data_IF_811713804333
#
_entry.id   IF_811713804333
#
_cell.length_a   1.000
_cell.length_b   1.000
_cell.length_c   1.000
_cell.angle_alpha   90.00
_cell.angle_beta   90.00
_cell.angle_gamma   90.00
#
_symmetry.space_group_name_H-M   'P 1'
#
loop_
_entity.id
_entity.type
_entity.pdbx_description
1 polymer ?
#
# COMPACT_ATOMS: atom_id res chain seq x y z
N UNK A 1 -14.95 0.96 -9.94
CA UNK A 1 -13.50 -0.11 -9.77
C UNK A 1 -12.77 0.40 -8.08
N UNK A 2 -13.36 -0.29 -7.19
CA UNK A 2 -12.58 -0.17 -5.93
C UNK A 2 -11.30 -0.28 -6.16
N UNK A 3 -10.33 0.82 -6.11
CA UNK A 3 -8.91 0.51 -5.73
C UNK A 3 -8.78 0.15 -4.36
N UNK A 4 -7.98 -0.91 -3.77
CA UNK A 4 -6.47 -1.46 -3.17
C UNK A 4 -6.01 -0.49 -3.47
N UNK A 5 -5.99 0.40 -1.83
CA UNK A 5 -4.65 1.79 -1.44
C UNK A 5 -4.09 0.57 -0.09
N UNK A 6 -2.59 0.95 0.21
CA UNK A 6 -2.09 0.37 1.37
C UNK A 6 -0.86 1.64 1.12
N UNK A 7 -0.70 1.89 2.41
CA UNK A 7 0.33 2.74 2.99
C UNK A 7 1.13 2.01 3.79
N UNK A 8 2.34 2.10 3.12
CA UNK A 8 3.49 0.97 3.91
C UNK A 8 4.45 2.22 4.62
N UNK A 9 4.85 3.36 4.29
CA UNK A 9 5.68 4.35 4.64
C UNK A 9 5.79 5.61 4.21
N UNK A 10 5.87 6.66 5.16
CA UNK A 10 6.09 7.99 5.05
C UNK A 10 7.11 8.31 4.11
N UNK A 11 7.43 9.28 3.26
CA UNK A 11 8.42 9.59 2.76
C UNK A 11 8.72 11.17 3.24
N UNK A 12 9.80 10.88 4.43
CA UNK A 12 10.69 12.30 4.97
C UNK A 12 11.29 13.18 4.01
N UNK A 13 12.40 12.65 3.63
CA UNK A 13 13.04 13.28 2.33
C UNK A 13 12.90 13.08 0.88
N UNK A 14 12.33 14.06 0.11
CA UNK A 14 11.33 14.07 -1.32
C UNK A 14 12.61 14.18 -2.24
N UNK A 15 14.29 14.43 -1.46
CA UNK A 15 15.22 14.55 -2.85
C UNK A 15 15.61 13.00 -3.18
N UNK A 16 14.89 12.14 -2.04
CA UNK A 16 15.78 10.81 -3.17
C UNK A 16 15.21 10.15 -3.58
N UNK A 17 13.48 10.72 -3.59
CA UNK A 17 12.44 10.03 -4.70
C UNK A 17 12.53 10.26 -5.67
N UNK A 18 13.07 9.11 -7.10
CA UNK A 18 13.35 8.85 -8.45
C UNK A 18 11.54 8.70 -8.87
N UNK A 19 11.54 9.77 -9.70
CA UNK A 19 10.29 9.42 -10.45
C UNK A 19 10.11 8.33 -11.52
N UNK A 20 9.96 7.57 -11.84
CA UNK A 20 9.77 6.42 -12.33
C UNK A 20 8.75 6.41 -13.54
N UNK A 21 8.49 6.82 -14.60
CA UNK A 21 7.64 7.15 -15.35
C UNK A 21 7.06 5.84 -15.78
N UNK A 22 6.25 5.12 -15.96
CA UNK A 22 5.26 3.64 -16.83
C UNK A 22 6.05 2.89 -15.85
N UNK A 23 5.36 2.04 -15.09
CA UNK A 23 5.05 0.29 -15.24
C UNK A 23 4.49 0.23 -13.50
N UNK A 24 3.88 -1.31 -13.81
CA UNK A 24 3.28 -1.93 -12.93
C UNK A 24 3.34 -3.08 -12.02
N UNK A 25 4.58 -3.46 -12.59
CA UNK A 25 5.18 -5.11 -11.81
C UNK A 25 5.42 -5.11 -10.75
N UNK A 26 4.93 -6.18 -10.09
CA UNK A 26 5.26 -6.25 -8.31
C UNK A 26 7.21 -6.87 -8.46
N UNK A 27 7.79 -6.80 -9.55
CA UNK A 27 9.01 -7.33 -9.40
C UNK A 27 9.65 -5.64 -9.00
N UNK A 28 9.20 -4.97 -9.56
CA UNK A 28 9.55 -3.37 -9.11
C UNK A 28 9.22 -2.87 -7.94
N UNK A 29 8.05 -2.88 -7.29
CA UNK A 29 7.61 -2.68 -5.89
C UNK A 29 8.67 -3.55 -5.07
N UNK A 30 9.22 -5.04 -5.43
CA UNK A 30 10.02 -5.34 -4.11
C UNK A 30 11.29 -4.64 -4.55
N UNK A 31 11.87 -4.16 -5.52
CA UNK A 31 12.90 -4.23 -6.15
C UNK A 31 13.40 -2.33 -4.96
N UNK A 32 12.54 -1.71 -5.39
CA UNK A 32 12.08 0.10 -4.67
C UNK A 32 12.36 -0.35 -3.30
N UNK A 33 11.44 -1.04 -2.81
CA UNK A 33 11.31 -1.73 -1.12
C UNK A 33 12.91 -1.97 -0.40
N UNK A 34 13.36 -2.89 -1.35
CA UNK A 34 14.66 -3.49 -0.72
C UNK A 34 15.35 -2.83 -1.19
N UNK A 35 15.39 -1.28 -1.90
CA UNK A 35 16.28 -0.39 -2.20
C UNK A 35 16.05 0.38 -0.99
N UNK A 36 15.63 0.97 -0.81
CA UNK A 36 14.92 2.04 0.60
C UNK A 36 14.98 1.57 1.20
N UNK A 37 14.72 0.14 2.10
CA UNK A 37 15.29 -0.04 3.27
C UNK A 37 16.66 -0.43 3.50
N UNK A 38 17.52 -0.39 2.69
CA UNK A 38 19.23 -0.60 2.40
C UNK A 38 19.35 0.97 2.77
N UNK A 39 18.91 1.85 2.08
CA UNK A 39 19.42 3.27 2.03
C UNK A 39 19.18 3.86 4.10
N UNK A 40 17.99 3.79 4.37
CA UNK A 40 17.58 4.06 5.71
C UNK A 40 17.31 5.20 6.11
N UNK A 41 17.26 6.42 4.68
CA UNK A 41 17.65 7.52 5.16
C UNK A 41 16.10 8.31 4.36
N UNK A 42 15.51 7.74 3.88
CA UNK A 42 14.65 8.19 2.76
C UNK A 42 13.03 8.25 3.39
N UNK A 43 13.19 7.03 4.58
CA UNK A 43 11.58 7.08 4.80
C UNK A 43 11.52 7.18 6.62
N UNK A 44 10.34 7.66 6.93
CA UNK A 44 10.59 7.68 8.44
C UNK A 44 9.97 6.51 8.88
N UNK A 45 8.86 6.54 9.87
CA UNK A 45 7.83 5.17 10.14
C UNK A 45 7.94 4.07 9.06
N UNK A 46 8.30 3.27 8.67
CA UNK A 46 7.94 2.22 7.24
C UNK A 46 8.21 1.32 7.66
N UNK A 47 6.82 -0.13 6.96
CA UNK A 47 6.85 -1.33 6.74
C UNK A 47 7.66 -1.54 5.09
N UNK A 48 8.76 -1.54 5.12
CA UNK A 48 9.47 -1.91 4.20
C UNK A 48 9.96 -3.46 3.58
N UNK A 49 9.85 -4.28 4.53
CA UNK A 49 10.21 -5.91 4.18
C UNK A 49 8.99 -6.35 3.07
N UNK A 50 9.50 -6.73 1.83
CA UNK A 50 8.65 -7.05 0.97
C UNK A 50 8.07 -8.07 0.87
N UNK A 51 8.15 -9.34 1.86
CA UNK A 51 7.25 -10.14 2.04
C UNK A 51 5.94 -9.87 3.14
N UNK A 52 6.27 -8.60 4.14
CA UNK A 52 5.62 -8.12 5.14
C UNK A 52 4.19 -7.51 3.96
N UNK A 53 4.82 -6.46 3.33
CA UNK A 53 4.41 -5.71 2.35
C UNK A 53 3.14 -6.51 1.39
N UNK A 54 3.99 -7.66 0.48
CA UNK A 54 2.73 -8.18 0.02
C UNK A 54 2.14 -9.48 0.56
N UNK A 55 1.92 -9.91 1.56
CA UNK A 55 1.74 -10.86 2.63
C UNK A 55 0.06 -9.75 3.09
N UNK A 56 0.32 -8.62 3.70
CA UNK A 56 -0.60 -7.72 3.67
C UNK A 56 -1.28 -6.95 2.55
N UNK A 57 -1.17 -6.61 2.00
CA UNK A 57 -1.39 -6.54 0.39
C UNK A 57 -2.77 -7.66 0.23
N UNK A 58 -2.25 -8.80 0.13
CA UNK A 58 -2.89 -10.18 -0.29
C UNK A 58 -4.05 -10.31 1.17
N UNK A 59 -4.01 -10.04 2.51
CA UNK A 59 -4.84 -10.28 3.58
C UNK A 59 -5.78 -9.31 3.24
N UNK A 60 -5.63 -8.29 3.24
CA UNK A 60 -6.06 -6.82 2.94
C UNK A 60 -7.33 -6.98 1.65
N UNK A 61 -6.68 -7.31 0.38
CA UNK A 61 -7.66 -7.98 -0.93
C UNK A 61 -8.83 -8.83 -0.48
N UNK A 62 -8.28 -10.09 0.10
CA UNK A 62 -9.15 -10.82 0.87
C UNK A 62 -10.19 -10.54 1.69
N UNK A 63 -10.14 -9.81 2.45
CA UNK A 63 -10.94 -9.04 3.86
C UNK A 63 -12.08 -8.15 2.75
N UNK A 64 -11.92 -7.33 1.93
CA UNK A 64 -12.09 -6.61 0.94
C UNK A 64 -13.72 -7.80 -0.35
N UNK A 65 -12.66 -8.48 -0.30
CA UNK A 65 -13.70 -9.46 -1.00
C UNK A 65 -14.74 -10.13 0.30
N UNK A 66 -14.38 -10.49 1.34
CA UNK A 66 -15.30 -11.32 2.17
C UNK A 66 -16.65 -10.19 2.46
N UNK A 67 -15.67 -9.33 2.86
CA UNK A 67 -16.63 -7.75 2.80
C UNK A 67 -17.75 -7.49 1.88
N UNK A 68 -17.79 -8.15 0.99
CA UNK A 68 -18.37 -7.59 -0.64
C UNK A 68 -18.53 -5.96 -1.18
N UNK A 69 -16.99 -6.01 -1.07
CA UNK A 69 -16.73 -4.37 -1.53
C UNK A 69 -16.51 -4.48 -3.24
N UNK A 70 -16.48 -5.29 -3.49
CA UNK A 70 -16.44 -5.75 -4.97
C UNK A 70 -17.72 -6.51 -5.80
N UNK A 71 -18.01 -6.78 -5.35
CA UNK A 71 -19.40 -7.93 -6.34
C UNK A 71 -20.44 -6.95 -5.91
N UNK A 72 -20.75 -5.97 -4.75
CA UNK A 72 -22.27 -4.93 -4.77
C UNK A 72 -23.07 -5.24 -3.88
N UNK A 73 -22.74 -6.85 -3.14
CA UNK A 73 -23.85 -7.53 -2.57
C UNK A 73 -24.00 -6.49 -1.00
N UNK A 74 -23.18 -5.54 -0.95
CA UNK A 74 -23.14 -4.49 0.28
C UNK A 74 -23.33 -3.17 -0.33
N UNK A 75 -23.79 -2.23 0.19
CA UNK A 75 -24.01 -0.95 -0.25
C UNK A 75 -22.89 -0.21 0.66
N UNK A 76 -21.92 0.17 0.08
CA UNK A 76 -20.71 0.76 0.23
C UNK A 76 -20.73 2.42 -0.15
N UNK A 77 -20.30 3.21 0.51
CA UNK A 77 -20.06 4.55 -0.19
C UNK A 77 -18.63 4.72 -1.35
N UNK A 78 -18.93 4.89 -2.18
CA UNK A 78 -17.80 4.26 -3.50
C UNK A 78 -17.09 5.89 -3.82
N UNK A 79 -17.46 7.59 -2.76
CA UNK A 79 -16.90 8.35 -2.95
C UNK A 79 -15.56 8.04 -1.91
N UNK A 80 -15.92 7.37 -0.84
CA UNK A 80 -14.79 6.73 0.02
C UNK A 80 -13.90 5.80 -0.38
N UNK A 81 -12.61 6.32 -0.23
CA UNK A 81 -11.45 5.56 -0.81
C UNK A 81 -10.42 4.97 0.78
N UNK A 82 -10.91 3.98 1.17
CA UNK A 82 -9.89 3.20 2.19
C UNK A 82 -8.86 3.04 2.11
N UNK A 83 -7.97 2.89 2.76
CA UNK A 83 -6.49 2.91 2.56
C UNK A 83 -6.17 2.50 4.09
N UNK A 84 -5.51 0.82 4.03
CA UNK A 84 -5.21 0.48 4.73
C UNK A 84 -3.82 0.92 4.98
N UNK A 85 -3.52 1.34 6.58
CA UNK A 85 -2.64 2.06 6.97
C UNK A 85 -1.98 0.64 7.71
N UNK A 86 -0.74 0.18 6.98
CA UNK A 86 0.06 -0.71 7.49
C UNK A 86 0.97 -0.42 8.63
N UNK A 87 2.04 0.69 8.59
CA UNK A 87 2.64 1.09 10.23
C UNK A 87 1.18 1.14 11.09
N UNK A 88 0.34 1.70 11.13
CA UNK A 88 -0.43 2.01 12.35
C UNK A 88 -1.81 0.61 11.95
N UNK A 89 -1.63 -0.39 11.21
CA UNK A 89 -2.36 -1.68 11.48
C UNK A 89 -4.06 -1.27 10.76
N UNK A 90 -4.39 -0.25 10.55
CA UNK A 90 -6.18 0.21 10.58
C UNK A 90 -5.68 0.27 8.72
N UNK A 91 -7.14 0.27 8.77
CA UNK A 91 -8.12 0.99 7.56
C UNK A 91 -8.52 2.79 8.06
N UNK A 92 -7.92 3.36 7.28
CA UNK A 92 -8.16 4.94 7.02
C UNK A 92 -9.27 5.52 5.99
N UNK A 93 -9.90 6.26 6.03
CA UNK A 93 -10.73 6.96 5.10
C UNK A 93 -10.68 8.48 5.11
N UNK A 94 -10.16 9.27 3.86
CA UNK A 94 -9.71 10.59 4.14
C UNK A 94 -10.76 11.11 3.86
#
# INVERSE_FOLDING_TARGET
MVLVRVMIAKVEDKGAFLEVQGWNCVQWIKEALETLDKDKKALGRRVADWQTVRNAVMAYCQRKKDGHRFDGQEQHDMSKFPTNDLPEGKEVVP
#
